data_IF_198679964622
#
_entry.id   IF_198679964622
#
_cell.length_a   1.000
_cell.length_b   1.000
_cell.length_c   1.000
_cell.angle_alpha   90.00
_cell.angle_beta   90.00
_cell.angle_gamma   90.00
#
_symmetry.space_group_name_H-M   'P 1'
#
loop_
_entity.id
_entity.type
_entity.pdbx_description
1 polymer ?
#
# COMPACT_ATOMS: atom_id res chain seq x y z
N UNK A 1 22.24 -3.76 12.90
CA UNK A 1 21.95 -2.71 14.10
C UNK A 1 20.32 -3.56 14.01
N UNK A 2 20.04 -2.87 15.10
CA UNK A 2 18.55 -3.80 15.21
C UNK A 2 17.67 -2.43 15.63
N UNK A 3 16.87 -2.79 14.22
CA UNK A 3 15.96 -1.28 13.76
C UNK A 3 14.78 -1.16 15.06
N UNK A 4 14.79 -0.72 16.08
CA UNK A 4 14.02 -1.15 17.32
C UNK A 4 12.36 -0.36 16.78
N UNK A 5 11.59 -0.27 16.01
CA UNK A 5 10.20 -0.42 16.11
C UNK A 5 9.54 -0.08 17.32
N UNK A 6 8.91 0.96 17.60
CA UNK A 6 8.74 0.96 18.92
C UNK A 6 7.59 0.06 19.38
N UNK A 7 6.51 0.33 18.47
CA UNK A 7 4.93 -0.29 18.48
C UNK A 7 5.04 -1.47 18.26
N UNK A 8 3.85 -2.14 18.54
CA UNK A 8 3.85 -3.73 18.29
C UNK A 8 3.44 -4.26 16.82
N UNK A 9 4.17 -5.02 16.06
CA UNK A 9 4.28 -5.49 14.51
C UNK A 9 3.46 -6.54 14.42
N UNK A 10 2.62 -6.51 13.66
CA UNK A 10 1.64 -7.52 13.48
C UNK A 10 2.11 -8.42 11.87
N UNK A 11 2.40 -9.73 12.34
CA UNK A 11 2.56 -10.57 11.10
C UNK A 11 1.17 -10.05 10.09
N UNK A 12 2.11 -10.92 8.55
CA UNK A 12 1.31 -10.83 7.54
C UNK A 12 -0.36 -10.94 7.81
N UNK A 13 -0.61 -12.24 8.14
CA UNK A 13 -1.92 -12.69 8.32
C UNK A 13 -2.61 -11.73 9.61
N UNK A 14 -2.10 -11.25 10.47
CA UNK A 14 -2.54 -10.75 11.91
C UNK A 14 -2.64 -9.21 11.39
N UNK A 15 -2.17 -8.77 10.12
CA UNK A 15 -2.16 -7.35 9.97
C UNK A 15 -4.23 -7.49 8.95
N UNK A 16 -4.05 -8.56 8.16
CA UNK A 16 -5.56 -8.39 7.07
C UNK A 16 -6.61 -8.60 8.21
N UNK A 17 -6.16 -9.65 9.66
CA UNK A 17 -7.23 -9.96 10.34
C UNK A 17 -7.78 -8.69 10.91
N UNK A 18 -6.51 -7.58 11.31
CA UNK A 18 -6.80 -6.76 11.88
C UNK A 18 -7.36 -5.33 11.10
N UNK A 19 -7.50 -5.76 9.59
CA UNK A 19 -8.05 -4.63 9.22
C UNK A 19 -9.41 -4.98 9.12
N UNK A 20 -10.41 -6.45 8.84
CA UNK A 20 -11.28 -7.02 9.25
C UNK A 20 -11.75 -6.76 10.39
N UNK A 21 -10.87 -6.80 11.73
CA UNK A 21 -11.81 -6.43 13.16
C UNK A 21 -11.73 -4.88 13.12
N UNK A 22 -11.00 -4.24 12.75
CA UNK A 22 -11.37 -2.84 13.27
C UNK A 22 -11.79 -2.26 12.46
N UNK A 23 -11.61 -2.52 11.04
CA UNK A 23 -12.67 -1.80 10.08
C UNK A 23 -12.11 -0.49 9.51
N UNK A 24 -10.54 -0.49 9.38
CA UNK A 24 -9.84 0.40 8.88
C UNK A 24 -9.21 0.48 7.33
N UNK A 25 -8.60 1.61 7.57
CA UNK A 25 -8.03 1.59 6.01
C UNK A 25 -6.62 1.17 6.15
N UNK A 26 -5.53 0.93 4.97
CA UNK A 26 -4.05 0.64 5.48
C UNK A 26 -3.59 1.61 4.74
N UNK A 27 -2.47 2.23 5.11
CA UNK A 27 -1.05 2.70 4.57
C UNK A 27 -0.33 2.08 5.15
N UNK A 28 0.93 1.85 3.21
CA UNK A 28 1.64 1.36 3.13
C UNK A 28 3.17 2.00 3.13
N UNK A 29 4.12 1.82 3.82
CA UNK A 29 5.32 2.32 3.68
C UNK A 29 6.75 1.23 2.55
N UNK A 30 6.97 1.43 1.65
CA UNK A 30 8.13 0.48 1.09
C UNK A 30 9.04 1.64 0.95
N UNK A 31 9.81 0.91 0.05
CA UNK A 31 11.22 1.91 0.08
C UNK A 31 11.36 3.15 -0.70
N UNK A 32 10.30 3.18 -1.95
CA UNK A 32 9.68 4.33 -1.99
C UNK A 32 9.35 5.50 -1.49
N UNK A 33 8.59 5.14 -0.63
CA UNK A 33 7.39 6.32 0.83
C UNK A 33 8.90 6.69 1.58
N UNK A 34 9.27 5.89 2.00
CA UNK A 34 10.72 6.28 3.29
C UNK A 34 11.85 7.05 2.56
N UNK A 35 12.38 6.79 1.01
CA UNK A 35 12.62 7.67 -0.10
C UNK A 35 11.86 9.11 -0.02
N UNK A 36 10.80 9.02 -0.22
CA UNK A 36 10.38 10.00 -0.89
C UNK A 36 9.96 10.93 0.09
N UNK A 37 10.15 10.53 1.86
CA UNK A 37 9.60 10.91 3.25
C UNK A 37 10.47 12.10 3.15
N UNK A 38 12.24 11.53 2.63
CA UNK A 38 13.44 12.29 2.70
C UNK A 38 13.97 13.07 1.51
N UNK A 39 12.98 13.63 0.99
CA UNK A 39 13.19 14.11 -0.03
C UNK A 39 14.23 14.12 -1.13
N UNK A 40 14.11 12.64 -1.41
CA UNK A 40 14.29 11.61 -2.28
C UNK A 40 13.46 11.51 -3.58
N UNK A 41 13.40 12.27 -4.60
CA UNK A 41 12.35 11.31 -6.06
C UNK A 41 13.09 9.77 -6.18
N UNK A 42 11.54 9.66 -6.57
CA UNK A 42 11.92 7.67 -7.49
C UNK A 42 11.51 8.23 -8.68
N UNK A 43 11.70 6.84 -9.31
CA UNK A 43 11.32 6.39 -10.79
C UNK A 43 9.97 7.16 -11.04
N UNK A 44 8.90 6.97 -10.35
CA UNK A 44 7.53 7.26 -10.52
C UNK A 44 6.79 8.36 -9.93
N UNK A 45 8.09 8.95 -8.80
CA UNK A 45 7.16 10.02 -7.82
C UNK A 45 8.31 10.58 -7.80
N UNK A 46 8.15 11.75 -8.23
CA UNK A 46 9.14 13.06 -7.88
C UNK A 46 8.97 13.54 -6.20
N UNK A 47 10.24 14.38 -5.82
CA UNK A 47 9.97 14.17 -4.10
C UNK A 47 9.56 15.82 -4.56
N UNK A 48 8.48 16.17 -3.67
CA UNK A 48 8.18 17.71 -3.17
C UNK A 48 7.83 17.83 -1.97
N UNK A 49 7.91 19.12 -1.05
CA UNK A 49 7.47 19.16 0.36
C UNK A 49 6.34 18.80 0.76
N UNK A 50 5.39 19.13 -0.36
CA UNK A 50 3.87 18.45 0.58
C UNK A 50 3.80 17.24 0.44
N UNK A 51 4.44 16.62 -0.30
CA UNK A 51 4.38 14.87 -0.10
C UNK A 51 5.04 14.49 0.81
N UNK A 52 6.49 14.90 0.76
CA UNK A 52 6.86 14.54 2.32
C UNK A 52 6.66 14.87 3.44
N UNK A 53 5.93 16.35 3.68
CA UNK A 53 5.08 16.24 5.09
C UNK A 53 4.35 15.68 5.12
N UNK A 54 3.28 15.45 3.85
CA UNK A 54 2.06 14.41 4.09
C UNK A 54 2.72 12.79 4.82
N UNK A 55 3.60 11.84 4.05
CA UNK A 55 4.28 10.76 4.28
C UNK A 55 4.44 11.34 5.84
N UNK A 56 5.03 11.94 5.98
CA UNK A 56 5.38 12.05 7.46
C UNK A 56 4.23 12.43 8.78
N UNK A 57 3.46 12.88 8.47
CA UNK A 57 2.19 12.75 9.12
C UNK A 57 1.87 11.54 9.44
N UNK A 58 1.33 10.73 8.00
CA UNK A 58 1.18 9.30 8.18
C UNK A 58 1.47 8.85 8.81
N UNK A 59 3.25 8.88 8.76
CA UNK A 59 4.02 7.84 9.40
C UNK A 59 4.17 7.94 10.74
N UNK A 60 4.16 8.72 11.20
CA UNK A 60 3.79 9.64 12.44
C UNK A 60 2.56 9.88 13.37
N UNK A 61 1.57 10.32 13.01
CA UNK A 61 0.58 10.69 13.50
C UNK A 61 -0.56 9.80 13.40
N UNK A 62 -1.99 10.66 13.90
CA UNK A 62 -3.12 9.87 14.18
C UNK A 62 -4.27 9.29 13.21
N UNK A 63 -3.89 8.96 12.50
CA UNK A 63 -4.91 8.28 11.55
C UNK A 63 -5.56 7.62 11.46
N UNK A 64 -7.18 7.42 10.68
CA UNK A 64 -7.54 5.86 10.46
C UNK A 64 -7.16 5.05 9.83
N UNK A 65 -5.74 4.40 9.57
CA UNK A 65 -5.61 3.52 8.96
C UNK A 65 -4.25 2.84 9.81
N UNK A 66 -4.45 1.56 9.08
CA UNK A 66 -3.01 0.83 9.68
C UNK A 66 -2.17 1.02 9.05
N UNK A 67 -0.79 1.43 9.11
CA UNK A 67 0.65 2.27 8.72
C UNK A 67 1.07 0.79 8.26
N UNK A 68 1.87 0.63 7.83
CA UNK A 68 2.38 -0.89 7.32
C UNK A 68 4.40 -0.30 6.77
N UNK A 69 4.95 -1.51 7.71
CA UNK A 69 5.96 -1.29 7.67
C UNK A 69 6.81 -2.53 6.82
N UNK A 70 8.15 -2.69 6.07
CA UNK A 70 8.61 -3.78 5.49
C UNK A 70 9.19 -4.69 7.00
N UNK A 71 8.62 -6.07 6.48
CA UNK A 71 8.95 -7.30 7.73
C UNK A 71 10.55 -7.81 7.78
N UNK A 72 10.78 -8.64 8.81
CA UNK A 72 11.80 -9.25 9.00
C UNK A 72 12.34 -10.01 8.12
N UNK A 73 11.06 -10.29 7.06
CA UNK A 73 11.28 -11.97 6.25
C UNK A 73 11.49 -11.48 4.92
N UNK A 74 12.31 -12.96 4.39
CA UNK A 74 12.49 -13.15 3.06
C UNK A 74 13.73 -11.90 1.86
N UNK A 75 13.69 -10.45 2.26
CA UNK A 75 14.04 -9.25 1.55
C UNK A 75 15.42 -8.74 2.49
N UNK A 76 15.90 -9.90 3.42
CA UNK A 76 16.59 -9.32 4.56
C UNK A 76 18.03 -8.60 4.22
N UNK A 77 18.77 -9.13 3.35
CA UNK A 77 19.90 -8.51 2.40
C UNK A 77 19.42 -7.13 1.78
N UNK A 78 18.59 -6.93 0.78
CA UNK A 78 17.98 -5.74 0.68
C UNK A 78 17.50 -4.82 1.66
N UNK A 79 16.79 -4.97 2.61
CA UNK A 79 16.15 -4.26 4.02
C UNK A 79 17.16 -4.30 4.71
N UNK A 80 18.08 -5.03 5.40
CA UNK A 80 19.26 -4.43 5.51
C UNK A 80 20.37 -3.27 5.01
N UNK A 81 20.42 -3.78 3.73
CA UNK A 81 20.82 -2.55 2.88
C UNK A 81 20.16 -0.99 3.09
N UNK A 82 19.18 -1.30 3.00
CA UNK A 82 18.32 -0.27 2.56
C UNK A 82 18.43 0.70 4.54
N UNK A 83 17.87 -0.07 5.55
CA UNK A 83 17.66 0.72 6.61
C UNK A 83 18.95 0.85 7.43
N UNK A 84 20.28 0.08 6.82
CA UNK A 84 21.63 0.64 7.24
C UNK A 84 21.89 2.09 6.66
N UNK A 85 21.28 2.92 5.49
CA UNK A 85 21.77 3.49 4.70
C UNK A 85 20.45 5.12 5.67
N UNK A 86 18.83 4.53 5.86
CA UNK A 86 17.87 5.20 5.90
C UNK A 86 17.58 5.23 7.40
N UNK A 87 17.55 4.55 7.87
CA UNK A 87 17.50 4.46 9.44
C UNK A 87 17.60 5.52 10.02
N UNK A 88 18.41 6.17 10.38
CA UNK A 88 19.07 7.42 11.18
C UNK A 88 18.23 8.75 10.56
N UNK A 89 18.00 8.95 9.49
CA UNK A 89 17.43 9.52 9.07
C UNK A 89 15.59 10.05 8.70
N UNK A 90 15.34 8.21 8.56
CA UNK A 90 13.43 8.34 8.69
C UNK A 90 13.08 8.14 10.20
N UNK A 91 14.19 7.45 11.25
CA UNK A 91 13.24 6.94 12.26
C UNK A 91 12.16 7.71 13.26
N UNK A 92 12.79 8.95 13.05
CA UNK A 92 11.52 9.92 13.89
C UNK A 92 10.51 10.48 13.08
N UNK A 93 10.60 9.81 12.37
CA UNK A 93 9.04 9.99 11.55
C UNK A 93 8.29 9.08 11.43
N UNK A 94 8.96 7.50 12.51
CA UNK A 94 8.02 6.64 12.53
C UNK A 94 7.22 5.94 14.00
N UNK A 95 6.38 6.16 14.16
CA UNK A 95 5.98 6.21 15.52
C UNK A 95 4.68 6.35 15.54
N UNK A 96 4.24 5.10 15.41
CA UNK A 96 2.98 4.28 15.64
C UNK A 96 2.62 3.39 16.81
N UNK A 97 1.81 3.36 17.45
CA UNK A 97 0.95 1.91 18.74
C UNK A 97 1.70 0.44 18.37
N UNK A 98 0.97 0.41 16.87
CA UNK A 98 1.27 -0.97 16.09
C UNK A 98 0.95 -0.64 14.90
N UNK A 99 2.22 -1.38 14.34
CA UNK A 99 2.03 -1.17 12.38
C UNK A 99 2.16 -2.70 11.79
N UNK A 100 1.11 -2.98 10.75
CA UNK A 100 0.97 -3.88 9.85
C UNK A 100 2.11 -4.16 9.10
N UNK A 101 1.89 -5.60 8.32
CA UNK A 101 3.31 -6.15 7.39
C UNK A 101 3.09 -5.08 5.93
N UNK A 102 4.36 -5.03 5.54
CA UNK A 102 4.11 -4.57 4.49
C UNK A 102 4.00 -6.27 2.90
N UNK A 103 4.24 -7.05 3.76
CA UNK A 103 4.57 -8.08 2.87
C UNK A 103 2.97 -8.50 2.49
N UNK A 104 1.84 -7.86 2.97
CA UNK A 104 0.89 -8.20 2.57
C UNK A 104 0.41 -7.94 1.01
N UNK A 105 1.03 -7.57 1.05
CA UNK A 105 1.06 -7.02 -0.77
C UNK A 105 2.26 -7.53 -2.19
N UNK A 106 3.07 -7.97 -1.54
CA UNK A 106 4.70 -8.52 -2.01
C UNK A 106 4.87 -9.86 -1.93
N UNK A 107 5.42 -9.98 -2.81
CA UNK A 107 5.51 -11.86 -3.42
C UNK A 107 5.98 -12.71 -2.20
N UNK A 108 6.82 -12.23 -0.92
CA UNK A 108 7.49 -12.66 0.26
C UNK A 108 6.06 -12.97 0.88
N UNK A 109 4.88 -12.29 1.28
CA UNK A 109 3.73 -12.89 1.92
C UNK A 109 3.24 -13.56 1.12
N UNK A 110 2.83 -14.42 -0.31
CA UNK A 110 2.27 -15.43 -0.87
C UNK A 110 3.40 -16.40 -1.00
N UNK A 111 4.53 -16.42 -1.05
CA UNK A 111 5.87 -17.50 -0.64
C UNK A 111 5.26 -18.30 0.66
N UNK A 112 5.36 -17.29 1.26
CA UNK A 112 5.20 -17.91 2.96
C UNK A 112 3.96 -18.10 3.05
N UNK A 113 3.00 -17.76 2.95
CA UNK A 113 1.27 -17.77 3.40
C UNK A 113 0.36 -18.62 2.25
N UNK A 114 0.98 -18.70 1.03
CA UNK A 114 0.03 -19.12 -0.22
C UNK A 114 -0.98 -18.64 -0.47
N UNK A 115 -2.10 -19.88 -0.45
CA UNK A 115 -3.52 -19.26 -0.35
C UNK A 115 -4.43 -18.75 0.41
N UNK A 116 -3.74 -18.58 1.79
CA UNK A 116 -4.36 -18.33 3.44
C UNK A 116 -3.90 -16.87 2.97
N UNK A 117 -3.29 -16.00 2.45
CA UNK A 117 -3.01 -14.85 1.85
C UNK A 117 -3.73 -14.29 1.11
N UNK A 118 -4.13 -15.18 -0.02
CA UNK A 118 -5.27 -14.74 -0.74
C UNK A 118 -6.73 -14.83 -0.80
N UNK A 119 -7.21 -15.73 0.10
CA UNK A 119 -8.21 -16.02 0.92
C UNK A 119 -8.40 -14.57 2.00
N UNK A 120 -7.34 -14.28 2.62
CA UNK A 120 -7.86 -13.56 3.73
C UNK A 120 -7.71 -12.15 3.30
N UNK A 121 -7.21 -11.78 1.57
CA UNK A 121 -7.90 -10.71 1.04
C UNK A 121 -8.78 -10.62 0.87
N UNK A 122 -9.40 -11.77 -0.58
CA UNK A 122 -10.46 -11.58 -0.82
C UNK A 122 -11.68 -11.71 -0.05
N UNK A 123 -11.55 -12.09 1.32
CA UNK A 123 -12.58 -11.68 2.42
C UNK A 123 -12.99 -10.40 2.87
N UNK A 124 -11.91 -9.39 2.35
CA UNK A 124 -12.04 -8.07 3.06
C UNK A 124 -13.27 -7.46 1.96
N UNK A 125 -13.22 -7.91 1.13
CA UNK A 125 -14.17 -7.20 -0.17
C UNK A 125 -14.91 -8.22 -0.91
N UNK A 126 -15.60 -9.54 -0.05
CA UNK A 126 -16.57 -10.76 -0.70
C UNK A 126 -17.93 -10.07 -0.77
N UNK A 127 -18.20 -10.18 -1.74
CA UNK A 127 -19.74 -9.44 -1.95
C UNK A 127 -19.82 -7.43 -1.99
N UNK A 128 -18.65 -6.49 -1.85
CA UNK A 128 -18.80 -5.49 -1.93
C UNK A 128 -18.88 -4.77 -3.14
N UNK A 129 -19.30 -3.41 -2.87
CA UNK A 129 -18.79 -2.70 -4.07
C UNK A 129 -17.86 -1.89 -3.68
N UNK A 130 -16.99 -1.93 -4.57
CA UNK A 130 -15.56 -1.85 -4.61
C UNK A 130 -15.40 -0.62 -5.71
N UNK A 131 -14.37 0.56 -5.40
CA UNK A 131 -13.64 1.86 -6.43
C UNK A 131 -12.48 1.06 -6.01
N UNK A 132 -11.98 0.75 -7.33
CA UNK A 132 -10.04 0.27 -7.65
C UNK A 132 -9.32 1.78 -7.86
N UNK A 133 -8.78 2.00 -7.80
CA UNK A 133 -7.80 3.64 -8.12
C UNK A 133 -6.54 3.09 -8.04
N UNK A 134 -6.38 3.42 -9.84
CA UNK A 134 -5.10 2.57 -9.87
C UNK A 134 -4.47 3.48 -11.34
N UNK A 135 -2.62 3.93 -12.13
CA UNK A 135 -2.78 3.92 -12.88
C UNK A 135 -3.02 3.79 -14.37
N UNK A 136 -3.61 4.08 -15.00
CA UNK A 136 -3.69 3.87 -16.30
C UNK A 136 -2.79 3.01 -17.54
N UNK A 137 -1.37 2.83 -16.95
CA UNK A 137 -1.00 2.19 -17.44
C UNK A 137 0.23 1.24 -16.21
N UNK A 138 -0.56 1.17 -15.18
CA UNK A 138 -0.30 0.39 -13.73
C UNK A 138 -0.10 -1.09 -14.51
N UNK A 139 0.77 -1.63 -12.96
CA UNK A 139 1.03 -2.74 -13.28
C UNK A 139 -0.20 -3.64 -12.30
N UNK A 140 -1.25 -3.23 -11.56
CA UNK A 140 -2.45 -3.59 -11.18
C UNK A 140 -3.12 -4.30 -12.67
N UNK A 141 -3.88 -5.46 -12.60
CA UNK A 141 -4.93 -6.05 -12.78
C UNK A 141 -6.26 -5.87 -12.43
N UNK A 142 -6.70 -5.31 -12.87
CA UNK A 142 -8.13 -4.72 -12.25
C UNK A 142 -8.76 -6.10 -12.41
N UNK A 143 -8.77 -6.75 -13.64
CA UNK A 143 -9.42 -8.40 -14.04
C UNK A 143 -9.18 -9.34 -13.49
N UNK A 144 -7.85 -9.27 -12.62
CA UNK A 144 -7.30 -10.86 -11.97
C UNK A 144 -7.85 -11.20 -10.85
N UNK A 145 -8.00 -12.43 -10.83
CA UNK A 145 -8.99 -13.49 -10.00
C UNK A 145 -9.08 -13.47 -8.48
N UNK A 146 -7.91 -12.45 -7.75
CA UNK A 146 -8.33 -11.94 -6.17
C UNK A 146 -9.80 -11.15 -6.31
N UNK A 147 -9.96 -10.36 -7.17
CA UNK A 147 -11.27 -9.58 -7.56
C UNK A 147 -12.06 -10.67 -7.65
N UNK A 148 -12.24 -11.58 -8.02
CA UNK A 148 -13.44 -12.13 -8.75
C UNK A 148 -14.68 -12.63 -7.81
N UNK A 149 -14.89 -12.18 -6.80
CA UNK A 149 -15.74 -11.71 -5.53
C UNK A 149 -16.38 -10.47 -5.18
N UNK A 150 -16.16 -9.84 -5.77
CA UNK A 150 -16.46 -8.58 -5.56
C UNK A 150 -18.00 -8.16 -6.18
N UNK A 151 -19.09 -7.78 -5.75
CA UNK A 151 -20.24 -7.55 -6.10
C UNK A 151 -20.21 -6.20 -7.33
N UNK A 152 -19.72 -5.21 -7.02
CA UNK A 152 -19.68 -4.28 -8.03
C UNK A 152 -18.48 -3.19 -7.90
N UNK A 153 -18.08 -3.74 -9.31
CA UNK A 153 -16.34 -2.69 -8.98
C UNK A 153 -16.20 -1.18 -10.17
N UNK A 154 -15.78 -0.73 -10.25
CA UNK A 154 -16.13 0.77 -10.21
C UNK A 154 -14.19 0.81 -10.10
N UNK A 155 -13.47 1.43 -11.95
CA UNK A 155 -12.48 1.98 -11.69
C UNK A 155 -12.44 3.55 -11.93
N UNK A 156 -11.38 4.23 -11.34
CA UNK A 156 -10.54 5.59 -11.38
C UNK A 156 -9.41 5.29 -11.70
N UNK A 157 -9.03 5.95 -13.13
CA UNK A 157 -7.86 6.08 -13.96
C UNK A 157 -6.64 6.94 -13.82
N UNK A 158 -5.91 7.07 -13.20
CA UNK A 158 -4.81 8.45 -13.20
C UNK A 158 -3.69 8.10 -13.78
N UNK A 159 -2.57 9.53 -13.11
CA UNK A 159 -1.25 9.35 -13.70
C UNK A 159 -0.76 8.16 -13.20
N UNK A 160 0.68 7.70 -14.16
CA UNK A 160 1.26 6.49 -13.72
C UNK A 160 2.22 6.76 -13.31
N UNK A 161 2.61 7.86 -13.65
CA UNK A 161 3.94 8.59 -12.71
C UNK A 161 3.92 10.13 -12.57
N UNK A 162 4.23 10.58 -11.54
CA UNK A 162 3.49 11.60 -10.45
C UNK A 162 2.38 12.03 -10.27
N UNK A 163 1.49 10.94 -9.68
CA UNK A 163 0.51 11.32 -9.40
C UNK A 163 -0.43 11.88 -8.31
N UNK A 164 0.81 11.88 -7.19
CA UNK A 164 0.80 12.78 -6.16
C UNK A 164 0.47 14.21 -7.01
N UNK A 165 0.70 14.89 -7.91
CA UNK A 165 0.10 16.11 -8.94
C UNK A 165 -1.16 16.54 -8.77
N UNK A 166 -2.17 14.83 -8.70
CA UNK A 166 -3.61 15.29 -8.84
C UNK A 166 -4.26 14.46 -7.60
N UNK A 167 -3.70 14.50 -6.70
CA UNK A 167 -3.63 13.93 -5.29
C UNK A 167 -5.04 14.56 -4.87
N UNK A 168 -5.23 15.49 -4.88
CA UNK A 168 -6.31 16.47 -4.28
C UNK A 168 -7.54 16.29 -5.61
N UNK A 169 -7.45 16.44 -6.54
CA UNK A 169 -8.58 15.89 -8.00
C UNK A 169 -9.10 14.34 -7.60
N UNK A 170 -7.72 13.25 -6.88
CA UNK A 170 -8.35 12.42 -7.28
C UNK A 170 -9.16 12.25 -6.06
N UNK A 171 -8.74 12.51 -4.85
CA UNK A 171 -9.42 12.67 -3.57
C UNK A 171 -10.85 13.24 -3.36
N UNK A 172 -10.95 13.77 -4.45
CA UNK A 172 -12.51 14.97 -4.60
C UNK A 172 -13.29 13.76 -5.43
N UNK A 173 -12.67 13.05 -6.49
CA UNK A 173 -13.60 11.91 -7.55
C UNK A 173 -13.86 11.00 -6.81
N UNK A 174 -12.85 10.04 -5.74
CA UNK A 174 -13.32 9.14 -4.82
C UNK A 174 -14.00 9.15 -3.76
N UNK A 175 -14.33 10.78 -3.61
CA UNK A 175 -15.55 11.15 -2.37
C UNK A 175 -16.75 11.48 -3.38
N UNK A 176 -16.47 11.49 -4.39
CA UNK A 176 -17.94 11.69 -5.14
C UNK A 176 -18.47 10.75 -5.50
N UNK A 177 -17.85 9.42 -5.40
CA UNK A 177 -18.72 8.10 -5.66
C UNK A 177 -19.36 7.77 -4.43
N UNK A 178 -20.79 6.96 -4.94
CA UNK A 178 -21.94 6.55 -3.86
C UNK A 178 -21.98 5.35 -3.94
N UNK A 179 -22.44 4.75 -3.48
CA UNK A 179 -22.38 3.21 -2.53
C UNK A 179 -21.22 2.24 -2.90
N UNK A 180 -20.16 3.34 -2.41
CA UNK A 180 -18.82 2.06 -2.66
C UNK A 180 -18.51 2.09 -1.11
N UNK A 181 -18.33 0.98 -0.84
CA UNK A 181 -18.09 0.20 0.77
C UNK A 181 -16.63 0.23 1.09
N UNK A 182 -15.76 -0.02 -0.04
CA UNK A 182 -14.14 -0.08 -0.20
C UNK A 182 -13.67 0.50 -1.30
N UNK A 183 -12.89 1.39 -1.14
CA UNK A 183 -11.74 1.41 -2.13
C UNK A 183 -10.43 0.89 -1.60
N UNK A 184 -10.01 0.03 -3.20
CA UNK A 184 -8.48 -0.42 -3.57
C UNK A 184 -7.79 0.64 -4.21
N UNK A 185 -6.30 0.46 -3.77
CA UNK A 185 -5.26 1.72 -4.35
C UNK A 185 -3.98 0.96 -4.50
N UNK A 186 -3.67 1.46 -5.85
CA UNK A 186 -2.62 1.11 -6.18
C UNK A 186 -1.94 1.53 -7.15
N UNK A 187 -0.73 2.83 -6.41
CA UNK A 187 -1.15 4.37 -6.79
C UNK A 187 0.59 4.98 -6.42
N UNK A 188 1.62 4.17 -5.37
CA UNK A 188 2.66 4.59 -5.10
C UNK A 188 2.72 5.40 -4.03
N UNK A 189 3.73 6.15 -3.87
CA UNK A 189 3.24 6.83 -2.96
C UNK A 189 2.31 7.93 -2.53
N UNK A 190 1.79 8.24 -3.94
CA UNK A 190 0.18 9.03 -3.60
C UNK A 190 -0.96 8.21 -3.54
N UNK A 191 -0.85 6.64 -3.66
CA UNK A 191 -1.76 5.76 -2.85
C UNK A 191 -1.36 5.66 -1.24
N UNK A 192 -0.40 5.50 -0.88
CA UNK A 192 -0.12 5.60 0.54
C UNK A 192 -1.01 7.17 0.76
N UNK A 193 -0.55 8.45 0.64
CA UNK A 193 -1.81 9.20 0.63
C UNK A 193 -3.23 9.23 0.66
N UNK A 194 -3.26 9.00 -0.48
CA UNK A 194 -5.26 8.21 -0.87
C UNK A 194 -5.53 7.76 -0.09
N UNK A 195 -5.19 6.64 0.52
CA UNK A 195 -5.60 5.73 1.46
C UNK A 195 -5.61 6.32 2.88
N UNK A 196 -4.55 6.97 3.24
CA UNK A 196 -4.66 8.07 4.74
C UNK A 196 -5.93 9.07 4.50
N UNK A 197 -5.52 9.92 3.21
CA UNK A 197 -6.59 11.02 3.47
C UNK A 197 -8.19 10.52 3.27
N UNK A 198 -8.53 9.33 2.84
CA UNK A 198 -9.84 8.31 2.52
C UNK A 198 -10.48 8.24 4.10
N UNK A 199 -9.78 7.09 4.29
CA UNK A 199 -9.39 6.64 5.91
C UNK A 199 -9.99 7.71 7.33
N UNK A 200 -9.79 9.25 7.00
CA UNK A 200 -9.78 10.40 7.88
C UNK A 200 -11.14 10.84 7.01
N UNK A 201 -11.65 10.91 6.08
CA UNK A 201 -13.31 11.06 6.03
C UNK A 201 -13.86 9.98 5.94
N UNK A 202 -13.65 8.92 6.63
CA UNK A 202 -15.12 7.76 6.98
C UNK A 202 -15.14 6.95 5.87
N UNK A 203 -14.17 7.12 5.09
CA UNK A 203 -13.65 5.51 3.61
C UNK A 203 -13.25 4.75 4.18
N UNK A 204 -13.15 3.36 3.85
CA UNK A 204 -12.29 2.22 3.83
C UNK A 204 -11.53 2.20 2.92
N UNK A 205 -9.79 2.53 2.76
CA UNK A 205 -9.39 2.77 1.84
C UNK A 205 -7.99 1.98 1.69
N UNK A 206 -8.14 0.79 1.01
CA UNK A 206 -6.94 0.10 1.57
C UNK A 206 -5.72 0.20 0.01
N UNK A 207 -4.77 0.78 0.83
CA UNK A 207 -3.53 0.56 -0.34
C UNK A 207 -3.13 -0.83 -0.86
N UNK A 208 -2.94 -1.36 -1.62
CA UNK A 208 -2.98 -2.76 -2.31
C UNK A 208 -1.21 -2.92 -2.77
N UNK A 209 -0.70 -1.65 -3.21
CA UNK A 209 0.24 -1.64 -4.18
C UNK A 209 0.05 -2.63 -5.47
N UNK A 210 1.17 -3.27 -5.24
CA UNK A 210 1.92 -4.87 -6.02
C UNK A 210 0.79 -6.10 -5.88
N UNK A 211 -0.23 -6.14 -5.42
CA UNK A 211 -0.70 -6.86 -5.02
C UNK A 211 -1.11 -8.13 -6.08
N UNK A 212 -1.61 -8.15 -6.97
CA UNK A 212 -1.99 -9.36 -8.24
C UNK A 212 -0.47 -9.26 -8.67
N UNK A 213 0.19 -8.48 -9.08
CA UNK A 213 1.89 -8.64 -9.57
C UNK A 213 2.48 -9.74 -8.66
N UNK A 214 2.57 -9.86 -7.11
CA UNK A 214 2.84 -10.33 -6.02
C UNK A 214 2.58 -11.59 -6.41
N UNK A 215 0.71 -11.85 -6.21
CA UNK A 215 0.28 -13.25 -6.33
C UNK A 215 1.08 -13.83 -7.99
N UNK A 216 0.67 -13.01 -8.98
CA UNK A 216 1.31 -14.08 -10.18
C UNK A 216 2.73 -13.95 -10.46
N UNK A 217 3.76 -13.40 -9.65
CA UNK A 217 5.09 -13.74 -9.11
C UNK A 217 5.18 -15.17 -8.59
N UNK A 218 4.54 -15.25 -7.59
CA UNK A 218 4.65 -16.38 -6.08
C UNK A 218 3.56 -17.56 -7.20
N UNK A 219 2.70 -17.45 -7.59
CA UNK A 219 2.07 -18.60 -8.17
C UNK A 219 2.02 -18.88 -9.68
N UNK A 220 2.46 -17.95 -10.41
CA UNK A 220 2.72 -18.16 -11.82
C UNK A 220 3.94 -17.89 -12.76
N UNK A 221 4.95 -17.86 -11.72
CA UNK A 221 6.29 -17.74 -11.82
C UNK A 221 6.27 -16.58 -13.06
N UNK A 222 5.52 -15.60 -12.39
CA UNK A 222 5.87 -14.25 -13.38
C UNK A 222 6.85 -13.14 -12.73
N UNK A 223 7.65 -12.84 -13.51
CA UNK A 223 8.50 -11.83 -13.29
C UNK A 223 8.23 -11.04 -12.15
N UNK A 224 9.22 -10.44 -10.91
CA UNK A 224 8.96 -9.93 -9.56
C UNK A 224 8.64 -8.49 -10.30
N UNK A 225 7.56 -7.55 -9.46
CA UNK A 225 7.01 -6.16 -9.87
C UNK A 225 8.03 -5.54 -10.59
N UNK A 226 9.54 -5.43 -9.33
CA UNK A 226 10.51 -4.54 -9.17
C UNK A 226 10.92 -4.87 -11.50
N UNK A 227 11.09 -5.97 -11.49
CA UNK A 227 11.50 -6.61 -12.69
C UNK A 227 10.63 -6.01 -13.87
N UNK A 228 9.79 -5.70 -13.61
CA UNK A 228 8.92 -5.52 -15.05
C UNK A 228 9.42 -4.09 -15.69
N UNK A 229 9.26 -3.64 -17.00
CA UNK A 229 8.83 -2.85 -17.71
C UNK A 229 8.15 -2.03 -17.13
N UNK A 230 8.22 -0.37 -16.67
CA UNK A 230 7.14 0.25 -16.63
C UNK A 230 6.31 1.09 -17.60
N UNK A 231 4.89 0.63 -17.70
CA UNK A 231 4.41 1.43 -18.59
C UNK A 231 4.05 2.40 -18.75
N UNK A 232 4.72 3.29 -19.44
CA UNK A 232 4.54 4.79 -20.07
C UNK A 232 2.98 5.08 -19.97
#
# INVERSE_FOLDING_TARGET
MYHVFKGKRLSVLETLKWLKNNNCGVSRFGDGELMVMLEESIYFQKAEKKLMYELREISSGKHNTLVCYPDHFAEQYFWGQFWSQYWFRCKFFIDQPVYGSLCISRPEGFYEFGSELSDAWMDLWNGKNVCIVTGSNSRLDPEHYLFSNIKTKDIIFTKNKDAYDEIDLITSQCMKKKNIDLFLIALGPAGTVLSARLSDKNKIALDIGHLTNSYDTAFNGKPAPESLPIGF
#
